data_IF_544038863628
#
_entry.id   IF_544038863628
#
_cell.length_a   1.000
_cell.length_b   1.000
_cell.length_c   1.000
_cell.angle_alpha   90.00
_cell.angle_beta   90.00
_cell.angle_gamma   90.00
#
_symmetry.space_group_name_H-M   'P 1'
#
loop_
_entity.id
_entity.type
_entity.pdbx_description
1 polymer ?
#
# COMPACT_ATOMS: atom_id res chain seq x y z
N UNK A 1 24.08 -2.14 -4.71
CA UNK A 1 21.94 -1.69 -5.42
C UNK A 1 22.08 -0.26 -5.02
N UNK A 2 21.76 0.98 -5.79
CA UNK A 2 21.56 2.00 -4.95
C UNK A 2 20.44 2.30 -4.46
N UNK A 3 20.69 2.78 -3.04
CA UNK A 3 19.26 3.28 -1.98
C UNK A 3 18.09 3.52 -2.57
N UNK A 4 18.65 4.44 -3.82
CA UNK A 4 16.72 5.00 -4.85
C UNK A 4 15.91 3.79 -4.98
N UNK A 5 16.61 2.64 -5.48
CA UNK A 5 16.28 1.29 -5.93
C UNK A 5 15.80 0.48 -4.74
N UNK A 6 16.32 0.22 -3.68
CA UNK A 6 16.31 -0.23 -2.33
C UNK A 6 14.29 0.56 -1.79
N UNK A 7 14.59 1.63 -1.93
CA UNK A 7 13.27 2.65 -1.12
C UNK A 7 12.26 2.29 -2.62
N UNK A 8 12.21 2.22 -3.59
CA UNK A 8 11.08 2.03 -4.60
C UNK A 8 10.96 0.77 -4.75
N UNK A 9 11.65 -0.44 -4.36
CA UNK A 9 11.12 -1.89 -4.03
C UNK A 9 10.65 -2.04 -2.89
N UNK A 10 10.84 -1.39 -1.33
CA UNK A 10 9.69 -1.50 -0.25
C UNK A 10 8.80 -0.42 -0.02
N UNK A 11 8.93 0.43 -1.35
CA UNK A 11 7.05 1.50 -1.86
C UNK A 11 6.16 0.35 -2.27
N UNK A 12 6.97 0.14 -3.62
CA UNK A 12 6.19 -1.28 -4.19
C UNK A 12 5.39 -2.36 -3.57
N UNK A 13 6.03 -3.10 -2.63
CA UNK A 13 5.73 -4.18 -2.10
C UNK A 13 4.85 -3.82 -1.13
N UNK A 14 4.86 -2.63 0.07
CA UNK A 14 4.17 -2.05 1.31
C UNK A 14 2.74 -1.77 -0.07
N UNK A 15 2.73 -1.45 -1.02
CA UNK A 15 1.68 -1.00 -1.97
C UNK A 15 1.11 -2.30 -2.29
N UNK A 16 1.98 -3.33 -2.58
CA UNK A 16 1.26 -4.63 -2.47
C UNK A 16 0.24 -5.49 -1.60
N UNK A 17 1.36 -5.38 -0.23
CA UNK A 17 0.85 -5.62 0.96
C UNK A 17 -0.72 -4.92 1.04
N UNK A 18 -0.56 -3.47 1.25
CA UNK A 18 -1.59 -2.81 1.22
C UNK A 18 -2.64 -3.46 0.37
N UNK A 19 -2.93 -3.83 -0.65
CA UNK A 19 -3.63 -4.19 -1.86
C UNK A 19 -3.90 -5.22 -1.25
N UNK A 20 -3.30 -6.44 -0.86
CA UNK A 20 -3.60 -7.76 -0.90
C UNK A 20 -4.20 -7.75 0.37
N UNK A 21 -4.21 -6.98 1.51
CA UNK A 21 -4.76 -6.92 3.30
C UNK A 21 -6.27 -5.88 2.92
N UNK A 22 -6.27 -5.46 2.06
CA UNK A 22 -7.64 -4.54 1.85
C UNK A 22 -8.54 -5.30 0.72
N UNK A 23 -8.26 -6.36 0.35
CA UNK A 23 -8.62 -7.20 -0.58
C UNK A 23 -9.30 -8.55 -0.09
N UNK A 24 -8.50 -9.17 0.93
CA UNK A 24 -8.59 -10.23 1.89
C UNK A 24 -9.42 -9.55 2.66
N UNK A 25 -9.22 -8.45 3.19
CA UNK A 25 -10.32 -7.98 4.56
C UNK A 25 -11.32 -7.56 4.11
N UNK A 26 -11.54 -7.27 2.80
CA UNK A 26 -13.15 -7.07 2.18
C UNK A 26 -13.45 -8.26 1.94
N UNK A 27 -12.66 -9.32 1.73
CA UNK A 27 -14.00 -10.97 1.19
C UNK A 27 -14.20 -11.12 2.83
N UNK A 28 -13.36 -11.30 3.95
CA UNK A 28 -13.79 -11.59 5.24
C UNK A 28 -15.22 -10.75 5.26
N UNK A 29 -14.92 -9.61 4.93
CA UNK A 29 -16.63 -8.29 5.71
C UNK A 29 -17.33 -9.43 4.94
N UNK A 30 -17.39 -9.81 3.68
CA UNK A 30 -18.47 -10.11 2.84
C UNK A 30 -18.75 -11.38 3.31
N UNK A 31 -18.03 -12.33 3.72
CA UNK A 31 -18.46 -13.47 4.46
C UNK A 31 -18.64 -13.18 5.60
N UNK A 32 -19.01 -12.23 6.58
CA UNK A 32 -19.61 -11.96 7.59
C UNK A 32 -19.15 -12.10 8.79
N UNK A 33 -17.33 -12.07 8.77
CA UNK A 33 -16.23 -12.09 9.44
C UNK A 33 -16.58 -10.88 10.29
N UNK A 34 -16.96 -10.00 11.20
CA UNK A 34 -16.95 -8.96 11.80
C UNK A 34 -16.28 -9.10 12.70
N UNK A 35 -14.61 -8.89 12.64
CA UNK A 35 -13.65 -8.42 13.37
C UNK A 35 -13.27 -7.18 12.93
N UNK A 36 -11.87 -7.03 13.41
CA UNK A 36 -10.86 -6.19 12.86
C UNK A 36 -10.65 -6.29 11.26
N UNK A 37 -11.08 -6.60 10.50
CA UNK A 37 -11.48 -6.99 9.19
C UNK A 37 -11.90 -5.50 8.97
N UNK A 38 -12.78 -4.59 9.31
CA UNK A 38 -12.98 -3.45 9.03
C UNK A 38 -11.79 -2.41 8.98
N UNK A 39 -11.26 -2.14 10.00
CA UNK A 39 -9.96 -1.36 10.03
C UNK A 39 -8.99 -1.39 9.39
N UNK A 40 -8.76 -2.98 9.24
CA UNK A 40 -7.73 -3.28 8.35
C UNK A 40 -8.13 -2.89 7.11
N UNK A 41 -8.92 -3.11 6.11
CA UNK A 41 -9.34 -2.62 4.94
C UNK A 41 -9.42 -1.22 4.60
N UNK A 42 -9.91 -0.19 5.79
CA UNK A 42 -9.92 1.11 6.02
C UNK A 42 -8.71 1.60 6.05
N UNK A 43 -7.43 1.11 6.70
CA UNK A 43 -6.50 1.42 7.02
C UNK A 43 -5.29 0.79 5.82
N UNK A 44 -5.53 -0.64 5.60
CA UNK A 44 -4.94 -0.63 4.25
C UNK A 44 -5.05 0.06 2.87
N UNK A 45 -6.53 0.80 2.90
CA UNK A 45 -7.04 1.41 1.42
C UNK A 45 -6.32 2.91 1.67
N UNK A 46 -6.69 3.53 2.99
CA UNK A 46 -5.95 4.79 2.92
C UNK A 46 -4.10 4.50 2.59
N UNK A 47 -3.32 3.96 3.21
CA UNK A 47 -2.31 3.39 2.56
C UNK A 47 -1.58 3.12 0.77
N UNK A 48 -2.83 2.58 0.33
CA UNK A 48 -3.11 2.94 -1.02
C UNK A 48 -3.00 3.83 -1.51
N UNK A 49 -4.45 4.80 -1.45
CA UNK A 49 -4.28 5.72 -1.48
C UNK A 49 -3.72 7.33 -1.44
N UNK A 50 -2.62 6.65 0.04
CA UNK A 50 -1.22 7.99 0.14
C UNK A 50 -0.68 7.27 -0.61
N UNK A 51 -0.10 6.28 -0.93
CA UNK A 51 1.38 5.45 -1.23
C UNK A 51 1.60 5.33 -2.70
N UNK A 52 0.59 5.87 -3.54
CA UNK A 52 0.57 5.82 -5.06
C UNK A 52 1.29 7.50 -5.38
N UNK A 53 0.67 8.32 -5.05
CA UNK A 53 1.17 9.45 -4.65
C UNK A 53 2.32 9.92 -4.54
N UNK A 54 2.65 8.99 -3.00
CA UNK A 54 4.48 9.28 -2.85
C UNK A 54 5.14 8.97 -3.11
N UNK A 55 5.38 7.28 -4.19
CA UNK A 55 5.63 6.34 -5.11
C UNK A 55 6.02 7.65 -6.29
N UNK A 56 4.84 8.08 -6.87
CA UNK A 56 4.99 9.20 -7.81
C UNK A 56 5.82 10.02 -7.96
N UNK A 57 6.23 11.27 -6.50
CA UNK A 57 6.75 11.92 -5.94
C UNK A 57 7.99 11.48 -6.37
N UNK A 58 8.04 10.59 -5.38
CA UNK A 58 9.16 10.29 -5.28
C UNK A 58 10.32 9.54 -6.11
N UNK A 59 10.11 8.99 -7.31
CA UNK A 59 10.01 8.85 -8.46
C UNK A 59 10.48 10.37 -9.40
N UNK A 60 9.97 11.00 -9.48
CA UNK A 60 9.76 12.41 -10.06
C UNK A 60 11.18 13.27 -9.39
N UNK A 61 11.10 13.78 -7.95
CA UNK A 61 12.18 13.76 -7.51
C UNK A 61 13.59 13.31 -7.39
N UNK A 62 13.66 11.65 -7.51
CA UNK A 62 14.86 11.36 -8.02
C UNK A 62 15.26 11.42 -9.32
N UNK A 63 14.64 11.78 -10.05
CA UNK A 63 15.16 11.51 -11.69
C UNK A 63 15.50 13.42 -11.61
N UNK A 64 15.18 14.50 -11.14
CA UNK A 64 15.62 15.57 -11.28
C UNK A 64 16.77 16.33 -10.49
N UNK A 65 17.47 15.39 -9.45
CA UNK A 65 18.40 14.87 -9.39
C UNK A 65 19.61 13.85 -9.70
#
# INVERSE_FOLDING_TARGET
MSLRNVHIFFILTALALCFFLTYWSGRQLMAGEDGWNFAFALVSSLGLVAGIPYLTWFIKKTKAL
#
